data_IF_362426648811
#
_entry.id   IF_362426648811
#
_cell.length_a   1.000
_cell.length_b   1.000
_cell.length_c   1.000
_cell.angle_alpha   90.00
_cell.angle_beta   90.00
_cell.angle_gamma   90.00
#
_symmetry.space_group_name_H-M   'P 1'
#
loop_
_entity.id
_entity.type
_entity.pdbx_description
1 polymer ?
#
# COMPACT_ATOMS: atom_id res chain seq x y z
N UNK A 1 30.69 2.37 10.13
CA UNK A 1 29.96 1.47 10.12
C UNK A 1 28.28 2.09 10.49
N UNK A 2 27.31 1.33 9.49
CA UNK A 2 25.87 2.18 8.84
C UNK A 2 25.33 1.39 10.07
N UNK A 3 24.37 2.76 11.74
CA UNK A 3 24.05 2.23 12.95
C UNK A 3 23.20 1.52 12.33
N UNK A 4 22.65 -0.35 13.17
CA UNK A 4 21.73 -1.07 12.40
C UNK A 4 20.66 -0.44 13.08
N UNK A 5 20.50 0.68 13.35
CA UNK A 5 19.17 1.22 13.75
C UNK A 5 18.65 1.85 12.10
N UNK A 6 19.35 2.95 11.89
CA UNK A 6 19.09 3.23 10.33
C UNK A 6 18.86 1.90 9.25
N UNK A 7 19.76 0.83 9.41
CA UNK A 7 18.61 0.06 8.15
C UNK A 7 17.69 -0.89 8.71
N UNK A 8 17.15 -0.89 9.96
CA UNK A 8 15.56 -1.16 10.53
C UNK A 8 14.90 -0.31 9.75
N UNK A 9 15.11 0.89 9.85
CA UNK A 9 14.22 2.01 9.87
C UNK A 9 14.37 2.34 8.48
N UNK A 10 15.38 2.00 7.22
CA UNK A 10 14.56 2.08 6.14
C UNK A 10 14.08 0.33 5.68
N UNK A 11 14.18 -0.41 6.11
CA UNK A 11 14.01 -2.04 5.76
C UNK A 11 12.29 -1.66 5.77
N UNK A 12 11.99 -1.03 6.82
CA UNK A 12 10.48 -1.24 7.44
C UNK A 12 9.75 -0.07 6.42
N UNK A 13 10.27 1.30 6.12
CA UNK A 13 10.22 1.95 4.96
C UNK A 13 9.65 1.69 3.65
N UNK A 14 10.76 0.88 3.79
CA UNK A 14 10.94 0.48 2.13
C UNK A 14 9.48 -0.86 2.13
N UNK A 15 9.69 -1.88 2.78
CA UNK A 15 7.99 -2.59 2.93
C UNK A 15 7.40 -1.95 3.00
N UNK A 16 6.42 -0.91 3.54
CA UNK A 16 5.52 -0.07 3.55
C UNK A 16 5.27 0.46 2.20
N UNK A 17 6.23 0.60 1.41
CA UNK A 17 6.22 1.66 0.26
C UNK A 17 5.91 0.34 -0.64
N UNK A 18 6.57 -0.79 -0.84
CA UNK A 18 6.26 -2.12 -1.13
C UNK A 18 5.20 -2.77 -1.25
N UNK A 19 4.62 -2.76 0.02
CA UNK A 19 3.34 -2.84 0.52
C UNK A 19 1.82 -2.08 -0.35
N UNK A 20 2.25 -0.49 -0.17
CA UNK A 20 1.19 0.09 -0.84
C UNK A 20 0.90 -0.34 -2.87
N UNK A 21 2.59 -0.17 -3.34
CA UNK A 21 2.12 -0.44 -4.62
C UNK A 21 1.86 -1.63 -5.13
N UNK A 22 1.60 -3.08 -3.74
CA UNK A 22 1.31 -4.18 -4.28
C UNK A 22 -0.21 -4.19 -4.50
N UNK A 23 -0.87 -3.29 -3.03
CA UNK A 23 -2.29 -3.01 -2.63
C UNK A 23 -2.75 -2.25 -4.31
N UNK A 24 -2.50 -1.13 -4.99
CA UNK A 24 -2.44 -0.51 -5.48
C UNK A 24 -2.63 -1.61 -7.10
N UNK A 25 -1.48 -1.75 -7.25
CA UNK A 25 -1.56 -2.47 -8.41
C UNK A 25 -3.17 -3.70 -8.49
N UNK A 26 -3.19 -4.65 -7.66
CA UNK A 26 -4.16 -5.53 -7.14
C UNK A 26 -5.57 -4.88 -7.58
N UNK A 27 -5.51 -3.30 -6.76
CA UNK A 27 -6.87 -2.59 -6.70
C UNK A 27 -7.15 -2.50 -8.10
N UNK A 28 -6.26 -2.00 -9.10
CA UNK A 28 -6.16 -1.44 -10.35
C UNK A 28 -6.73 -2.91 -11.64
N UNK A 29 -5.96 -3.86 -11.19
CA UNK A 29 -5.90 -5.01 -11.83
C UNK A 29 -7.50 -5.77 -11.74
N UNK A 30 -8.11 -5.69 -10.36
CA UNK A 30 -9.13 -5.95 -9.67
C UNK A 30 -10.55 -5.22 -10.52
N UNK A 31 -10.29 -3.79 -10.42
CA UNK A 31 -11.34 -2.54 -11.22
C UNK A 31 -11.39 -3.00 -12.51
N UNK A 32 -10.40 -3.23 -13.02
CA UNK A 32 -10.23 -3.54 -14.60
C UNK A 32 -10.72 -4.40 -15.13
N UNK A 33 -10.86 -5.70 -14.29
CA UNK A 33 -11.42 -6.76 -14.49
C UNK A 33 -12.57 -6.79 -13.95
N UNK A 34 -13.18 -6.19 -13.53
CA UNK A 34 -14.75 -6.02 -13.14
C UNK A 34 -14.92 -5.41 -13.97
N UNK A 35 -14.45 -4.57 -14.69
CA UNK A 35 -15.57 -3.59 -16.06
C UNK A 35 -15.47 -4.12 -16.86
N UNK A 36 -14.57 -5.05 -17.08
CA UNK A 36 -14.58 -5.64 -18.22
C UNK A 36 -15.65 -6.95 -18.17
N UNK A 37 -15.75 -7.41 -17.21
CA UNK A 37 -16.43 -8.81 -16.69
C UNK A 37 -17.87 -8.73 -16.14
N UNK A 38 -18.52 -7.41 -15.84
CA UNK A 38 -19.21 -7.02 -15.21
C UNK A 38 -19.69 -7.68 -13.58
N UNK A 39 -18.45 -8.40 -13.10
CA UNK A 39 -18.21 -9.29 -11.89
C UNK A 39 -18.13 -8.12 -11.00
N UNK A 40 -19.46 -8.23 -9.77
CA UNK A 40 -19.32 -7.29 -8.91
C UNK A 40 -18.73 -7.68 -7.71
N UNK A 41 -18.34 -9.25 -7.94
CA UNK A 41 -17.76 -9.93 -6.31
C UNK A 41 -15.84 -8.69 -7.07
N UNK A 42 -15.51 -8.91 -8.38
CA UNK A 42 -14.57 -8.45 -8.60
C UNK A 42 -14.07 -6.81 -8.56
N UNK A 43 -15.32 -6.35 -8.30
CA UNK A 43 -15.41 -4.78 -8.15
C UNK A 43 -15.55 -4.26 -6.40
N UNK A 44 -16.36 -5.33 -5.93
CA UNK A 44 -15.99 -5.44 -4.06
C UNK A 44 -14.67 -5.49 -3.79
N UNK A 45 -13.50 -6.29 -4.35
CA UNK A 45 -12.22 -7.15 -3.91
C UNK A 45 -11.43 -5.55 -4.41
N UNK A 46 -11.53 -4.87 -5.71
CA UNK A 46 -11.24 -4.35 -5.85
C UNK A 46 -10.75 -2.64 -5.03
N UNK A 47 -12.09 -2.07 -4.62
CA UNK A 47 -12.48 -1.59 -3.86
C UNK A 47 -12.03 -1.90 -2.19
N UNK A 48 -11.85 -2.64 -1.71
CA UNK A 48 -11.14 -3.34 -0.66
C UNK A 48 -9.62 -3.32 -0.81
N UNK A 49 -8.65 -3.83 -1.69
CA UNK A 49 -7.47 -3.69 -2.04
C UNK A 49 -7.12 -2.02 -2.12
N UNK A 50 -8.00 -1.23 -2.85
CA UNK A 50 -7.80 0.32 -2.56
C UNK A 50 -7.75 0.62 -1.56
N UNK A 51 -9.12 0.53 -0.35
CA UNK A 51 -9.08 1.09 1.10
C UNK A 51 -7.83 0.40 1.71
N UNK A 52 -6.99 -0.39 1.67
CA UNK A 52 -6.06 -1.25 2.18
C UNK A 52 -4.62 -0.01 1.76
N UNK A 53 -4.59 0.14 0.62
CA UNK A 53 -3.52 0.95 -0.09
C UNK A 53 -3.53 2.70 0.45
N UNK A 54 -4.87 3.09 0.57
CA UNK A 54 -4.95 4.17 1.51
C UNK A 54 -4.62 4.03 2.60
N UNK A 55 -5.10 2.78 3.70
CA UNK A 55 -4.77 2.76 4.90
C UNK A 55 -3.02 2.38 5.29
N UNK A 56 -2.48 1.89 4.43
CA UNK A 56 -0.81 2.08 3.72
C UNK A 56 -0.23 3.12 3.89
N UNK A 57 -0.94 4.24 2.70
CA UNK A 57 -0.39 5.34 2.38
C UNK A 57 -0.53 6.27 3.88
N UNK A 58 -1.33 6.22 4.81
CA UNK A 58 -1.90 6.94 5.69
C UNK A 58 -0.97 6.95 6.56
N UNK A 59 -0.35 5.57 6.40
CA UNK A 59 0.41 5.17 7.85
C UNK A 59 1.95 5.53 7.23
N UNK A 60 1.85 5.40 5.67
CA UNK A 60 3.55 5.99 5.36
C UNK A 60 3.61 7.39 5.21
N UNK A 61 2.94 8.14 5.19
CA UNK A 61 2.66 9.56 5.59
C UNK A 61 2.41 9.97 7.09
N UNK A 62 2.31 9.39 7.79
CA UNK A 62 2.67 9.47 9.01
C UNK A 62 3.65 8.98 9.53
N UNK A 63 4.32 8.15 9.54
CA UNK A 63 5.28 7.60 9.39
C UNK A 63 6.79 8.96 9.16
N UNK A 64 6.72 9.51 7.70
CA UNK A 64 7.18 10.63 7.36
C UNK A 64 7.17 11.49 8.19
N UNK A 65 5.98 12.38 8.73
CA UNK A 65 5.71 13.51 9.20
C UNK A 65 5.57 13.54 10.75
N UNK A 66 5.35 11.97 10.97
CA UNK A 66 6.00 12.16 12.92
C UNK A 66 6.72 11.42 13.35
N UNK A 67 8.04 11.25 12.33
CA UNK A 67 9.22 10.13 12.44
C UNK A 67 10.30 11.35 12.65
N UNK A 68 10.03 13.20 12.43
CA UNK A 68 10.83 13.69 13.21
C UNK A 68 10.80 14.26 14.44
N UNK A 69 10.38 13.13 15.16
CA UNK A 69 10.44 12.98 16.82
C UNK A 69 11.28 11.99 17.24
#
# INVERSE_FOLDING_TARGET
>A
MVNQVEQKFLRSWQGEVVQLLIFAILAYALISLALDSARTIAYIAGIVFLVLAIKNLIRLIKRFVLGKR
#
